data_IF_498278296801
#
_entry.id   IF_498278296801
#
_cell.length_a   1.000
_cell.length_b   1.000
_cell.length_c   1.000
_cell.angle_alpha   90.00
_cell.angle_beta   90.00
_cell.angle_gamma   90.00
#
_symmetry.space_group_name_H-M   'P 1'
#
loop_
_entity.id
_entity.type
_entity.pdbx_description
1 polymer ?
#
# COMPACT_ATOMS: atom_id res chain seq x y z
N UNK A 1 25.02 -23.54 14.95
CA UNK A 1 24.07 -22.52 13.94
C UNK A 1 22.48 -22.54 14.20
N UNK A 2 22.22 -22.17 15.19
CA UNK A 2 20.49 -22.33 15.44
C UNK A 2 20.12 -21.33 14.48
N UNK A 3 19.12 -21.58 13.39
CA UNK A 3 18.15 -21.35 12.71
C UNK A 3 17.23 -20.55 13.59
N UNK A 4 17.50 -19.08 13.84
CA UNK A 4 16.38 -18.40 14.67
C UNK A 4 14.64 -18.66 13.35
N UNK A 5 13.86 -19.20 14.40
CA UNK A 5 13.01 -20.14 14.01
C UNK A 5 12.21 -18.19 14.10
N UNK A 6 11.77 -17.63 12.72
CA UNK A 6 11.26 -16.94 12.58
C UNK A 6 9.50 -16.23 13.68
N UNK A 7 9.21 -15.43 14.13
CA UNK A 7 8.51 -15.27 15.19
C UNK A 7 7.34 -15.91 14.57
N UNK A 8 6.81 -16.34 15.47
CA UNK A 8 4.87 -16.84 15.21
C UNK A 8 4.37 -15.73 14.64
N UNK A 9 3.91 -16.25 13.31
CA UNK A 9 2.69 -15.09 12.70
C UNK A 9 1.67 -14.82 13.49
N UNK A 10 1.54 -13.54 14.03
CA UNK A 10 0.27 -13.45 14.64
C UNK A 10 -0.60 -13.43 13.75
N UNK A 11 -1.88 -13.99 15.06
CA UNK A 11 -2.75 -14.57 14.91
C UNK A 11 -3.71 -13.59 13.88
N UNK A 12 -4.79 -13.69 13.13
CA UNK A 12 -5.68 -12.48 12.18
C UNK A 12 -7.26 -13.01 12.63
N UNK A 13 -7.53 -11.71 14.03
CA UNK A 13 -8.41 -11.76 13.99
C UNK A 13 -9.98 -11.01 13.20
N UNK A 14 -8.90 -9.98 12.84
CA UNK A 14 -9.38 -8.54 12.33
C UNK A 14 -8.68 -7.81 11.03
N UNK A 15 -9.02 -7.31 10.49
CA UNK A 15 -8.35 -7.07 8.85
C UNK A 15 -7.56 -5.54 9.45
N UNK A 16 -7.71 -5.36 10.54
CA UNK A 16 -6.35 -4.21 11.76
C UNK A 16 -5.46 -5.24 11.98
N UNK A 17 -5.19 -6.40 12.44
CA UNK A 17 -4.57 -7.17 12.29
C UNK A 17 -3.11 -7.56 11.19
N UNK A 18 -3.85 -7.12 9.38
CA UNK A 18 -2.95 -7.41 8.80
C UNK A 18 -1.69 -6.29 8.74
N UNK A 19 -0.49 -6.63 8.27
CA UNK A 19 0.51 -6.15 8.89
C UNK A 19 0.12 -4.84 7.34
N UNK A 20 -0.04 -5.61 6.03
CA UNK A 20 -0.25 -4.27 5.37
C UNK A 20 -1.37 -3.13 5.39
N UNK A 21 -2.40 -3.50 6.06
CA UNK A 21 -3.35 -2.62 6.41
C UNK A 21 -2.42 -1.23 7.01
N UNK A 22 -2.04 -2.24 8.39
CA UNK A 22 -1.51 -1.23 9.09
C UNK A 22 -0.57 -0.51 8.38
N UNK A 23 0.44 -0.73 7.92
CA UNK A 23 1.57 0.06 7.04
C UNK A 23 0.79 1.12 6.29
N UNK A 24 -0.11 0.29 5.86
CA UNK A 24 -0.61 1.51 4.69
C UNK A 24 -1.54 2.54 5.13
N UNK A 25 -1.87 2.39 6.37
CA UNK A 25 -3.07 3.34 7.50
C UNK A 25 -1.69 4.47 7.86
N UNK A 26 -0.73 3.75 8.03
CA UNK A 26 0.20 5.04 8.53
C UNK A 26 0.83 5.91 7.08
N UNK A 27 0.86 5.43 5.99
CA UNK A 27 1.24 5.76 4.99
C UNK A 27 0.47 6.81 4.29
N UNK A 28 -0.71 6.82 4.71
CA UNK A 28 -2.10 7.70 4.18
C UNK A 28 -1.88 9.49 4.55
N UNK A 29 -1.26 9.65 5.54
CA UNK A 29 -0.56 11.07 5.55
C UNK A 29 0.13 11.69 5.05
N UNK A 30 1.97 10.92 4.85
CA UNK A 30 2.83 11.22 4.04
C UNK A 30 2.29 11.59 2.42
N UNK A 31 1.31 10.40 1.94
CA UNK A 31 0.65 10.57 0.85
C UNK A 31 0.19 12.04 0.60
N UNK A 32 -0.98 12.55 1.42
CA UNK A 32 -1.80 13.30 1.35
C UNK A 32 -1.00 14.60 1.54
N UNK A 33 0.42 14.79 2.55
CA UNK A 33 0.95 16.00 2.77
C UNK A 33 2.24 16.30 1.38
N UNK A 34 2.55 15.38 0.44
CA UNK A 34 2.96 15.19 -0.48
C UNK A 34 2.25 15.37 -2.08
N UNK A 35 0.97 15.19 -1.74
CA UNK A 35 -0.46 15.49 -2.89
C UNK A 35 -0.82 17.08 -2.79
N UNK A 36 -0.41 17.28 -1.85
CA UNK A 36 -0.94 19.12 -0.97
C UNK A 36 0.53 19.76 -1.27
N UNK A 37 1.66 19.29 -1.70
CA UNK A 37 2.90 20.63 -1.88
C UNK A 37 2.89 20.38 -3.75
N UNK A 38 2.30 19.54 -4.29
CA UNK A 38 2.34 19.33 -6.19
C UNK A 38 1.51 20.63 -6.29
N UNK A 39 2.54 21.25 -7.77
CA UNK A 39 1.83 22.51 -8.41
C UNK A 39 0.37 22.28 -8.22
N UNK A 40 -0.42 23.37 -8.41
CA UNK A 40 -2.04 23.35 -8.55
C UNK A 40 -2.61 22.85 -9.67
N UNK A 41 -1.89 22.74 -10.62
CA UNK A 41 -2.11 22.39 -11.69
C UNK A 41 -2.34 20.87 -11.81
N UNK A 42 -1.61 20.01 -10.78
CA UNK A 42 -1.38 18.64 -10.77
C UNK A 42 -2.68 18.25 -9.91
N UNK A 43 -3.44 19.01 -9.32
CA UNK A 43 -4.35 19.43 -8.19
C UNK A 43 -5.73 17.96 -8.70
N UNK A 44 -5.82 18.15 -10.09
CA UNK A 44 -6.91 16.96 -10.26
C UNK A 44 -6.30 16.02 -11.39
N UNK A 45 -5.31 15.71 -11.47
CA UNK A 45 -4.30 15.22 -11.94
C UNK A 45 -3.33 13.77 -11.34
N UNK A 46 -2.18 14.37 -10.89
CA UNK A 46 -0.87 13.06 -10.69
C UNK A 46 -1.53 13.57 -8.66
N UNK A 47 -1.66 14.59 -8.66
CA UNK A 47 -2.14 14.12 -6.81
C UNK A 47 -3.71 13.87 -6.29
N UNK A 48 -4.82 14.17 -7.20
CA UNK A 48 -5.68 13.46 -7.15
C UNK A 48 -5.26 12.21 -7.09
N UNK A 49 -5.20 11.44 -8.10
CA UNK A 49 -4.57 9.85 -8.70
C UNK A 49 -3.75 9.12 -7.25
N UNK A 50 -2.49 9.86 -6.85
CA UNK A 50 -2.04 9.74 -5.67
C UNK A 50 -3.00 9.38 -4.46
N UNK A 51 -4.04 9.98 -4.01
CA UNK A 51 -4.84 10.07 -2.65
C UNK A 51 -5.95 8.93 -3.19
N UNK A 52 -6.79 8.82 -4.86
CA UNK A 52 -7.12 7.86 -4.36
C UNK A 52 -6.70 6.29 -4.35
N UNK A 53 -5.55 6.40 -5.25
CA UNK A 53 -4.71 4.82 -5.49
C UNK A 53 -3.96 4.66 -3.35
N UNK A 54 -3.62 6.17 -2.55
CA UNK A 54 -3.28 5.43 -1.59
C UNK A 54 -4.38 4.91 -0.86
N UNK A 55 -5.53 5.70 -0.33
CA UNK A 55 -6.55 5.30 -0.15
C UNK A 55 -7.64 3.89 -0.23
N UNK A 56 -7.34 3.64 -1.49
CA UNK A 56 -8.21 2.08 -2.28
C UNK A 56 -7.04 1.11 -1.42
N UNK A 57 -5.83 0.98 -1.19
CA UNK A 57 -5.02 -0.02 -1.04
C UNK A 57 -5.46 -0.22 0.73
N UNK A 58 -5.80 0.04 1.81
CA UNK A 58 -6.36 -0.83 3.13
C UNK A 58 -7.95 -0.76 2.90
N UNK A 59 -8.71 -0.02 1.72
CA UNK A 59 -10.17 0.04 1.61
C UNK A 59 -9.98 -1.62 1.56
N UNK A 60 -9.41 -1.78 -0.18
CA UNK A 60 -9.50 -3.09 -0.38
C UNK A 60 -9.27 -4.28 0.44
N UNK A 61 -8.14 -4.16 1.43
CA UNK A 61 -7.70 -5.12 2.22
C UNK A 61 -8.92 -5.44 2.91
N UNK A 62 -9.54 -3.98 3.97
CA UNK A 62 -10.31 -4.53 4.72
C UNK A 62 -11.82 -5.00 4.09
N UNK A 63 -12.15 -4.81 2.80
CA UNK A 63 -13.63 -5.30 2.46
C UNK A 63 -13.06 -6.92 1.78
N UNK A 64 -12.29 -7.18 1.01
CA UNK A 64 -11.22 -8.26 1.00
C UNK A 64 -11.41 -9.22 2.54
N UNK A 65 -10.82 -8.97 3.45
CA UNK A 65 -10.97 -9.45 4.40
C UNK A 65 -12.71 -10.00 5.32
N UNK A 66 -13.80 -8.76 4.86
CA UNK A 66 -15.15 -9.41 5.10
C UNK A 66 -15.27 -10.54 3.87
N UNK A 67 -14.84 -10.81 2.72
CA UNK A 67 -15.55 -11.82 1.79
C UNK A 67 -14.17 -13.00 1.99
N UNK A 68 -13.50 -13.16 3.22
CA UNK A 68 -12.60 -14.20 3.49
C UNK A 68 -13.09 -15.65 3.67
N UNK A 69 -14.02 -15.64 3.72
CA UNK A 69 -14.38 -16.99 3.68
C UNK A 69 -14.40 -17.68 2.25
N UNK A 70 -14.34 -17.07 1.17
CA UNK A 70 -13.93 -17.20 -0.33
C UNK A 70 -12.48 -16.75 0.18
N UNK A 71 -11.44 -17.62 -0.55
CA UNK A 71 -9.69 -17.42 -0.48
C UNK A 71 -9.84 -16.59 -1.68
N UNK A 72 -10.33 -17.20 -2.92
CA UNK A 72 -10.22 -16.56 -3.75
C UNK A 72 -11.01 -15.09 -4.08
N UNK A 73 -12.33 -14.99 -3.29
CA UNK A 73 -12.44 -13.70 -4.05
C UNK A 73 -11.73 -12.61 -2.59
N UNK A 74 -10.96 -13.15 -1.33
CA UNK A 74 -10.07 -12.06 -0.48
C UNK A 74 -8.78 -12.32 -1.40
N UNK A 75 -8.41 -13.15 -2.22
CA UNK A 75 -7.23 -12.98 -3.19
C UNK A 75 -7.46 -11.98 -4.19
N UNK A 76 -8.32 -12.03 -4.70
CA UNK A 76 -9.27 -11.04 -6.13
C UNK A 76 -8.78 -9.20 -5.26
N UNK A 77 -9.69 -9.57 -3.66
CA UNK A 77 -9.44 -7.82 -3.04
C UNK A 77 -7.99 -7.63 -2.76
N UNK A 78 -7.03 -8.53 -2.44
CA UNK A 78 -5.39 -8.18 -2.16
C UNK A 78 -4.91 -8.10 -3.39
N UNK A 79 -4.95 -8.44 -4.38
CA UNK A 79 -5.16 -8.08 -5.85
C UNK A 79 -4.80 -7.07 -6.04
N UNK A 80 -6.35 -6.65 -5.97
CA UNK A 80 -6.40 -4.75 -6.28
C UNK A 80 -5.65 -4.05 -5.60
N UNK A 81 -5.57 -4.34 -3.99
CA UNK A 81 -4.93 -3.26 -3.32
C UNK A 81 -3.18 -3.48 -3.42
N UNK A 82 -2.57 -4.86 -4.08
CA UNK A 82 -1.67 -4.55 -4.84
C UNK A 82 -1.26 -3.85 -6.27
N UNK A 83 -2.52 -3.72 -7.38
CA UNK A 83 -2.35 -3.23 -8.48
C UNK A 83 -2.35 -1.44 -7.68
N UNK A 84 -3.57 -1.57 -6.82
CA UNK A 84 -3.60 0.34 -6.21
C UNK A 84 -1.80 0.81 -5.73
N UNK A 85 -1.20 -0.18 -4.98
CA UNK A 85 0.27 -0.03 -4.81
C UNK A 85 0.78 0.31 -5.67
N UNK A 86 1.13 -0.75 -6.96
CA UNK A 86 2.09 -0.15 -7.76
C UNK A 86 1.60 0.68 -8.52
N UNK A 87 0.10 1.37 -9.13
CA UNK A 87 -0.21 2.99 -9.40
C UNK A 87 0.28 3.94 -8.66
N UNK A 88 0.07 4.07 -7.37
CA UNK A 88 1.07 4.94 -6.42
C UNK A 88 2.73 4.87 -6.43
N UNK A 89 3.16 4.03 -6.77
CA UNK A 89 4.81 3.75 -6.60
C UNK A 89 5.04 4.68 -8.13
N UNK A 90 4.42 4.55 -9.64
CA UNK A 90 4.63 4.67 -10.71
C UNK A 90 4.32 6.34 -10.37
N UNK A 91 3.59 6.87 -9.60
CA UNK A 91 3.12 7.83 -9.26
C UNK A 91 4.08 9.21 -8.71
N UNK A 92 4.49 8.07 -7.92
CA UNK A 92 5.90 8.44 -6.88
C UNK A 92 6.86 9.09 -7.90
N UNK A 93 7.16 8.20 -8.86
CA UNK A 93 8.15 7.81 -9.68
C UNK A 93 7.98 9.06 -11.04
N UNK A 94 6.62 9.58 -11.29
CA UNK A 94 6.63 10.31 -12.54
C UNK A 94 6.30 11.79 -11.30
N UNK A 95 6.31 11.91 -10.04
CA UNK A 95 6.46 13.03 -9.31
C UNK A 95 8.06 13.64 -9.32
N UNK A 96 8.63 12.27 -9.17
CA UNK A 96 10.23 12.64 -8.89
C UNK A 96 10.54 13.18 -10.38
N UNK A 97 10.50 12.29 -11.29
CA UNK A 97 10.83 12.55 -12.74
C UNK A 97 10.98 13.99 -13.61
N UNK A 98 9.09 14.63 -13.05
CA UNK A 98 8.87 16.03 -13.20
C UNK A 98 9.51 16.82 -12.46
N UNK A 99 10.69 16.29 -11.19
CA UNK A 99 10.96 17.35 -10.47
C UNK A 99 9.84 18.05 -9.06
N UNK A 100 8.94 17.97 -8.98
CA UNK A 100 8.36 17.98 -7.99
C UNK A 100 8.46 17.54 -6.84
N UNK A 101 8.99 16.66 -6.75
CA UNK A 101 9.04 16.30 -4.93
C UNK A 101 10.68 15.98 -5.19
N UNK A 102 11.44 15.66 -3.71
CA UNK A 102 12.77 15.55 -3.71
C UNK A 102 13.05 13.81 -3.55
N UNK A 103 14.27 13.68 -4.69
CA UNK A 103 14.19 12.25 -4.61
C UNK A 103 14.65 11.52 -3.65
N UNK A 104 15.03 12.00 -2.01
CA UNK A 104 15.11 11.54 -0.51
C UNK A 104 13.59 11.27 0.07
N UNK A 105 12.84 12.14 -0.05
CA UNK A 105 11.53 11.79 0.12
C UNK A 105 10.67 11.05 -0.65
N UNK A 106 11.07 11.26 -1.54
CA UNK A 106 10.19 10.06 -2.81
C UNK A 106 10.91 8.63 -2.57
N UNK A 107 12.25 8.23 -2.31
CA UNK A 107 12.85 7.50 -2.13
C UNK A 107 12.21 6.19 -0.94
N UNK A 108 11.87 7.12 0.01
CA UNK A 108 11.26 7.03 1.18
C UNK A 108 10.33 6.07 1.69
N UNK A 109 9.37 6.98 0.63
CA UNK A 109 8.06 6.09 0.06
C UNK A 109 7.96 5.17 -0.64
N UNK A 110 8.55 5.34 -1.57
CA UNK A 110 8.62 4.41 -2.65
C UNK A 110 9.23 3.03 -1.97
N UNK A 111 10.33 3.17 -0.57
CA UNK A 111 10.58 1.59 -0.09
C UNK A 111 9.43 1.12 0.80
N UNK A 112 8.71 2.08 1.66
CA UNK A 112 8.02 1.69 2.48
C UNK A 112 6.81 1.02 1.66
N UNK A 113 6.07 1.88 0.18
CA UNK A 113 4.83 1.39 -0.51
C UNK A 113 5.19 -0.53 -1.10
N UNK A 114 7.02 -0.32 -1.50
CA UNK A 114 7.57 -1.52 -1.92
C UNK A 114 7.38 -2.98 -0.75
N UNK A 115 7.56 -2.67 0.54
CA UNK A 115 6.87 -3.37 1.96
C UNK A 115 5.58 -3.27 1.53
N UNK A 116 4.80 -2.78 2.00
CA UNK A 116 2.99 -3.12 1.79
C UNK A 116 2.84 -3.81 0.46
N UNK A 117 3.68 -4.02 -0.39
CA UNK A 117 3.33 -4.80 -1.69
C UNK A 117 3.95 -6.25 -1.61
N UNK A 118 4.82 -6.27 -1.09
CA UNK A 118 5.83 -7.38 -0.21
C UNK A 118 5.01 -8.52 0.50
N UNK A 119 4.24 -7.59 1.50
CA UNK A 119 2.91 -7.92 2.22
C UNK A 119 2.06 -8.60 2.00
N UNK A 120 1.15 -7.79 0.88
CA UNK A 120 0.25 -7.94 0.14
C UNK A 120 0.43 -8.94 -0.39
N UNK A 121 1.21 -9.56 -1.47
CA UNK A 121 1.96 -10.70 -2.35
C UNK A 121 2.31 -11.94 -1.06
N UNK A 122 2.72 -11.58 -0.42
CA UNK A 122 3.14 -12.64 1.49
C UNK A 122 1.74 -13.43 1.45
N UNK A 123 0.49 -12.02 1.69
CA UNK A 123 -0.39 -12.78 2.40
C UNK A 123 -1.39 -13.63 1.15
N UNK A 124 -1.20 -13.40 0.39
CA UNK A 124 -2.06 -14.34 -0.81
C UNK A 124 -1.72 -15.17 -0.78
N UNK A 125 -0.28 -15.22 -1.01
CA UNK A 125 0.23 -16.73 -0.80
C UNK A 125 0.55 -17.50 0.01
N UNK A 126 -0.41 -17.42 1.36
CA UNK A 126 -0.40 -17.50 1.98
C UNK A 126 -1.78 -17.81 3.17
N UNK A 127 -2.97 -17.36 2.12
CA UNK A 127 -3.92 -17.19 2.76
C UNK A 127 -4.62 -18.16 2.37
N UNK A 128 -4.86 -19.27 3.74
CA UNK A 128 -5.62 -20.75 4.00
C UNK A 128 -6.30 -21.06 2.14
#
# INVERSE_FOLDING_TARGET
MGQALAPPQKAIHSYEDIEAFQRAMTLLKPIHELALSLPDYERFDLASQMRRACKSIPANIAEGYGKKRSAKDFRSYLANALGSTNELLVHLQIAQSLGYIKVEESETLIDDYRIVGKQLTRLMERWR
#
